data_IF_943662208941
#
_entry.id   IF_943662208941
#
_cell.length_a   1.000
_cell.length_b   1.000
_cell.length_c   1.000
_cell.angle_alpha   90.00
_cell.angle_beta   90.00
_cell.angle_gamma   90.00
#
_symmetry.space_group_name_H-M   'P 1'
#
loop_
_entity.id
_entity.type
_entity.pdbx_description
1 polymer ?
#
# COMPACT_ATOMS: atom_id res chain seq x y z
N UNK A 1 3.98 35.79 -0.05
CA UNK A 1 3.30 34.89 1.01
C UNK A 1 4.63 33.92 1.11
N UNK A 2 5.98 34.83 2.13
CA UNK A 2 6.84 33.19 2.33
C UNK A 2 6.05 32.81 3.66
N UNK A 3 6.30 31.06 3.44
CA UNK A 3 5.85 30.05 4.09
C UNK A 3 7.26 29.21 4.58
N UNK A 4 7.29 29.59 6.28
CA UNK A 4 8.33 29.17 7.29
C UNK A 4 8.53 27.38 6.53
N UNK A 5 9.45 27.22 7.12
CA UNK A 5 10.09 25.74 6.72
C UNK A 5 9.03 24.31 7.60
N UNK A 6 8.77 25.08 8.99
CA UNK A 6 8.12 24.35 9.60
C UNK A 6 6.37 24.69 9.07
N UNK A 7 5.83 25.53 8.99
CA UNK A 7 4.62 25.76 8.61
C UNK A 7 4.26 25.50 7.10
N UNK A 8 5.29 24.84 6.59
CA UNK A 8 5.55 24.35 5.05
C UNK A 8 5.21 22.38 5.55
N UNK A 9 5.93 22.42 6.45
CA UNK A 9 5.99 20.84 6.77
C UNK A 9 4.78 20.52 7.84
N UNK A 10 3.74 21.55 8.26
CA UNK A 10 2.77 21.36 9.24
C UNK A 10 1.80 21.04 7.78
N UNK A 11 1.67 21.96 7.19
CA UNK A 11 0.91 21.76 6.18
C UNK A 11 1.18 20.03 4.87
N UNK A 12 1.60 20.11 4.51
CA UNK A 12 2.57 18.78 4.34
C UNK A 12 1.65 17.34 4.88
N UNK A 13 2.14 17.93 6.46
CA UNK A 13 1.18 16.80 7.36
C UNK A 13 -0.03 16.46 7.36
N UNK A 14 -0.19 17.44 7.50
CA UNK A 14 -1.87 17.35 7.65
C UNK A 14 -2.64 17.42 6.46
N UNK A 15 -2.28 17.45 4.82
CA UNK A 15 -2.23 16.99 3.98
C UNK A 15 -2.19 15.35 3.61
N UNK A 16 -1.09 15.01 3.77
CA UNK A 16 -0.75 14.12 3.92
C UNK A 16 -1.51 12.46 5.13
N UNK A 17 -2.01 13.09 5.87
CA UNK A 17 -3.27 12.03 6.50
C UNK A 17 -4.54 12.85 5.97
N UNK A 18 -5.13 13.75 5.79
CA UNK A 18 -6.57 14.09 5.28
C UNK A 18 -6.16 12.79 3.84
N UNK A 19 -5.19 12.85 3.12
CA UNK A 19 -5.34 11.77 2.10
C UNK A 19 -5.22 10.52 2.39
N UNK A 20 -4.40 10.13 3.50
CA UNK A 20 -4.31 8.82 4.00
C UNK A 20 -5.75 8.33 3.90
N UNK A 21 -6.30 9.11 5.14
CA UNK A 21 -8.14 8.89 5.59
C UNK A 21 -8.75 8.35 4.49
N UNK A 22 -8.74 9.09 3.36
CA UNK A 22 -9.65 9.56 1.77
C UNK A 22 -8.72 7.51 1.42
N UNK A 23 -7.71 7.27 1.44
CA UNK A 23 -7.22 6.18 1.01
C UNK A 23 -7.97 5.10 1.91
N UNK A 24 -7.73 4.91 3.08
CA UNK A 24 -8.52 4.14 3.75
C UNK A 24 -9.88 3.54 3.46
N UNK A 25 -10.84 5.21 3.46
CA UNK A 25 -12.02 4.97 3.54
C UNK A 25 -12.39 4.43 1.61
N UNK A 26 -11.50 4.42 0.74
CA UNK A 26 -11.91 4.01 -0.22
C UNK A 26 -11.90 2.17 -0.42
N UNK A 27 -10.59 1.69 0.91
CA UNK A 27 -10.00 0.71 0.48
C UNK A 27 -11.02 -0.26 1.41
N UNK A 28 -11.59 0.65 2.40
CA UNK A 28 -12.56 -0.43 3.25
C UNK A 28 -14.20 -0.40 2.35
N UNK A 29 -14.72 0.59 1.54
CA UNK A 29 -15.55 0.47 0.56
C UNK A 29 -15.46 -0.37 0.13
N UNK A 30 -14.44 -0.50 -1.24
CA UNK A 30 -14.26 -1.96 -2.00
C UNK A 30 -13.94 -3.05 -1.29
N UNK A 31 -13.60 -2.79 -0.28
CA UNK A 31 -13.80 -4.72 0.42
C UNK A 31 -14.74 -4.89 0.60
N UNK A 32 -16.15 -3.79 0.91
CA UNK A 32 -16.96 -4.26 1.43
C UNK A 32 -17.85 -4.94 -0.16
N UNK A 33 -17.67 -4.51 -0.75
CA UNK A 33 -18.04 -5.08 -2.38
C UNK A 33 -17.61 -6.64 -2.68
N UNK A 34 -16.72 -7.34 -1.89
CA UNK A 34 -16.31 -8.04 -2.62
C UNK A 34 -16.98 -9.52 -2.05
N UNK A 35 -16.92 -10.67 -2.22
CA UNK A 35 -17.48 -11.78 -2.07
C UNK A 35 -16.21 -12.91 -1.25
N UNK A 36 -16.88 -13.63 -0.48
CA UNK A 36 -16.47 -14.60 0.04
C UNK A 36 -15.45 -15.35 -1.22
N UNK A 37 -13.49 -15.45 -0.80
CA UNK A 37 -12.93 -15.65 -1.23
C UNK A 37 -12.25 -14.34 -2.38
N UNK A 38 -12.92 -13.24 -2.20
CA UNK A 38 -12.44 -12.28 -3.28
C UNK A 38 -11.09 -11.64 -2.69
N UNK A 39 -10.67 -10.70 -3.89
CA UNK A 39 -9.28 -9.93 -3.91
C UNK A 39 -9.60 -8.97 -4.06
N UNK A 40 -8.78 -7.92 -3.30
CA UNK A 40 -8.90 -6.49 -3.21
C UNK A 40 -7.14 -6.50 -3.66
N UNK A 41 -7.08 -5.55 -4.49
CA UNK A 41 -5.49 -5.11 -5.16
C UNK A 41 -5.51 -4.01 -4.67
N UNK A 42 -4.07 -3.64 -3.45
CA UNK A 42 -4.23 -1.84 -3.26
C UNK A 42 -3.08 -1.69 -4.25
N UNK A 43 -3.08 -0.74 -4.32
CA UNK A 43 -1.40 0.17 -5.42
C UNK A 43 -1.60 1.11 -5.64
N UNK A 44 -0.09 1.87 -4.59
CA UNK A 44 0.09 3.26 -4.86
C UNK A 44 1.45 4.03 -5.50
N UNK A 45 1.55 5.02 -6.00
CA UNK A 45 2.83 5.26 -6.90
C UNK A 45 3.44 6.26 -5.97
N UNK A 46 4.06 6.00 -4.63
CA UNK A 46 4.24 6.39 -3.68
C UNK A 46 5.75 5.93 -2.63
N UNK A 47 6.61 6.43 -2.40
CA UNK A 47 7.48 6.24 -1.60
C UNK A 47 7.43 6.45 0.20
N UNK A 48 6.21 6.69 0.49
CA UNK A 48 5.51 6.87 1.39
C UNK A 48 5.25 5.77 2.26
N UNK A 49 5.36 5.58 3.71
CA UNK A 49 4.58 4.22 4.29
C UNK A 49 3.72 4.34 4.40
N UNK A 50 3.15 5.85 4.96
CA UNK A 50 1.64 6.23 4.89
C UNK A 50 0.58 6.06 4.03
N UNK A 51 1.47 6.30 2.76
CA UNK A 51 0.27 5.90 2.07
C UNK A 51 0.21 4.02 1.55
N UNK A 52 1.55 3.18 1.54
CA UNK A 52 1.40 2.22 1.74
C UNK A 52 1.30 1.30 2.42
N UNK A 53 2.39 0.69 3.40
CA UNK A 53 2.69 -0.13 4.20
C UNK A 53 1.64 -0.11 5.38
N UNK A 54 1.62 1.79 5.77
CA UNK A 54 1.14 1.80 7.34
C UNK A 54 -0.91 1.14 6.71
N UNK A 55 -1.52 1.77 5.21
CA UNK A 55 -2.34 1.91 5.07
C UNK A 55 -3.10 0.69 5.50
N UNK A 56 -2.53 -0.74 5.06
CA UNK A 56 -2.32 -2.13 4.28
C UNK A 56 -2.50 -2.49 6.66
N UNK A 57 -1.33 -2.10 7.19
CA UNK A 57 -1.44 -2.78 8.69
C UNK A 57 -2.83 -2.30 9.11
N UNK A 58 -3.29 -0.43 9.37
CA UNK A 58 -4.56 -0.47 9.91
C UNK A 58 -5.74 -0.93 8.98
N UNK A 59 -5.67 -1.38 7.90
CA UNK A 59 -6.74 -1.97 7.61
C UNK A 59 -6.34 -3.57 7.90
N UNK A 60 -5.54 -4.19 8.02
CA UNK A 60 -5.86 -5.89 8.11
C UNK A 60 -5.86 -5.85 9.88
N UNK A 61 -5.81 -4.56 11.18
CA UNK A 61 -5.71 -4.81 12.26
C UNK A 61 -7.97 -4.61 12.42
N UNK A 62 -8.30 -3.57 11.70
CA UNK A 62 -9.44 -3.62 11.81
C UNK A 62 -10.94 -4.38 10.75
N UNK A 63 -10.23 -5.37 9.80
CA UNK A 63 -10.71 -6.01 8.87
C UNK A 63 -9.97 -7.22 9.26
N UNK A 64 -10.22 -8.45 10.57
CA UNK A 64 -9.25 -9.49 10.56
C UNK A 64 -9.94 -10.79 9.46
N UNK A 65 -10.95 -10.81 8.83
CA UNK A 65 -12.03 -11.77 7.64
C UNK A 65 -10.52 -11.29 6.13
N UNK A 66 -9.53 -10.52 6.53
CA UNK A 66 -8.55 -10.08 5.33
C UNK A 66 -7.41 -10.47 5.52
N UNK A 67 -6.43 -11.70 4.86
CA UNK A 67 -5.32 -11.77 4.86
C UNK A 67 -4.25 -10.91 3.89
N UNK A 68 -3.11 -10.49 3.78
CA UNK A 68 -2.01 -10.10 2.88
C UNK A 68 -1.67 -11.38 2.29
N UNK A 69 -1.58 -11.33 1.07
CA UNK A 69 -1.28 -12.32 0.13
C UNK A 69 0.16 -12.30 -0.20
N UNK A 70 1.49 -12.59 0.13
CA UNK A 70 2.87 -12.32 -0.67
C UNK A 70 3.05 -13.30 -2.03
N UNK A 71 2.99 -12.55 -3.13
CA UNK A 71 3.12 -13.28 -4.13
C UNK A 71 4.54 -14.08 -4.48
N UNK A 72 4.90 -13.81 -3.94
CA UNK A 72 6.95 -14.70 -4.27
C UNK A 72 7.05 -16.06 -4.47
N UNK A 73 6.02 -17.08 -4.28
CA UNK A 73 6.05 -18.11 -5.39
C UNK A 73 6.13 -18.38 -6.70
N UNK A 74 6.71 -17.03 -7.20
CA UNK A 74 6.26 -17.18 -8.75
C UNK A 74 7.56 -16.46 -9.54
N UNK A 75 8.31 -15.85 -8.72
CA UNK A 75 9.24 -15.82 -9.18
C UNK A 75 9.84 -13.91 -9.85
N UNK A 76 8.76 -13.43 -10.16
CA UNK A 76 9.23 -12.28 -10.72
C UNK A 76 9.19 -11.03 -9.36
N UNK A 77 8.80 -11.41 -8.39
CA UNK A 77 8.85 -10.05 -7.51
C UNK A 77 10.53 -10.39 -6.32
N UNK A 78 11.23 -11.45 -6.26
CA UNK A 78 12.44 -11.81 -6.32
C UNK A 78 13.37 -10.91 -7.15
N UNK A 79 13.16 -10.12 -7.73
CA UNK A 79 14.51 -9.60 -8.42
C UNK A 79 14.63 -8.09 -7.61
N UNK A 80 15.91 -8.07 -7.98
CA UNK A 80 16.63 -6.23 -7.17
C UNK A 80 15.69 -5.34 -7.25
N UNK A 81 15.67 -4.81 -6.18
CA UNK A 81 14.72 -3.25 -6.44
C UNK A 81 13.15 -3.71 -5.70
N UNK A 82 12.97 -5.00 -6.21
CA UNK A 82 11.55 -4.89 -4.92
C UNK A 82 12.09 -5.90 -3.51
N UNK A 83 10.84 -5.18 -2.69
CA UNK A 83 11.08 -5.83 -1.49
C UNK A 83 9.57 -5.87 -0.97
N UNK A 84 9.28 -6.93 -0.53
CA UNK A 84 8.43 -7.50 -0.10
C UNK A 84 8.37 -7.63 1.21
N UNK A 85 7.19 -6.49 1.94
CA UNK A 85 7.30 -7.32 4.07
C UNK A 85 6.07 -7.97 4.08
N UNK A 86 6.66 -8.71 5.00
CA UNK A 86 5.63 -9.31 5.71
C UNK A 86 3.70 -8.78 6.46
N UNK A 87 4.38 -7.34 6.34
CA UNK A 87 3.16 -6.94 7.18
C UNK A 87 2.27 -6.14 5.93
N UNK A 88 2.96 -5.87 4.87
CA UNK A 88 2.60 -4.56 4.07
C UNK A 88 2.88 -4.54 2.84
N UNK A 89 2.83 -5.85 2.27
CA UNK A 89 2.93 -6.03 0.64
C UNK A 89 4.41 -5.50 0.04
N UNK A 90 4.46 -5.53 -1.09
CA UNK A 90 5.56 -5.66 -1.92
C UNK A 90 6.18 -3.47 -2.65
N UNK A 91 7.11 -3.53 -1.90
CA UNK A 91 7.69 -2.27 -2.70
C UNK A 91 8.49 -2.15 -3.66
N UNK A 92 8.33 -1.38 -4.91
CA UNK A 92 9.40 -1.27 -5.78
C UNK A 92 9.91 0.43 -5.63
N UNK A 93 11.17 -0.23 -5.80
CA UNK A 93 12.31 0.81 -5.61
C UNK A 93 12.59 1.71 -6.53
N UNK A 94 12.23 3.18 -6.57
CA UNK A 94 12.65 4.06 -7.67
C UNK A 94 13.76 4.05 -8.83
N UNK A 95 14.84 3.34 -7.74
CA UNK A 95 16.07 2.93 -8.35
C UNK A 95 16.39 1.46 -9.08
N UNK A 96 15.04 1.19 -9.65
CA UNK A 96 14.90 -0.23 -10.34
C UNK A 96 14.62 -0.20 -11.81
N UNK A 97 15.65 -0.88 -12.04
CA UNK A 97 15.64 -0.92 -13.89
C UNK A 97 15.90 0.34 -13.98
N UNK A 98 16.96 1.19 -13.83
CA UNK A 98 17.75 2.90 -13.61
C UNK A 98 18.10 2.49 -15.22
N UNK A 99 18.63 1.56 -15.76
CA UNK A 99 19.60 0.70 -16.87
C UNK A 99 18.29 1.45 -18.40
N UNK A 100 17.17 0.75 -17.66
CA UNK A 100 15.81 1.08 -18.90
C UNK A 100 15.62 2.19 -18.38
N UNK A 101 15.49 3.12 -17.83
CA UNK A 101 14.92 4.40 -17.66
C UNK A 101 14.30 4.64 -16.36
N UNK A 102 14.57 3.75 -15.48
CA UNK A 102 14.27 3.70 -13.82
C UNK A 102 12.88 3.50 -13.60
N UNK A 103 12.32 3.41 -12.50
CA UNK A 103 11.00 3.07 -12.10
C UNK A 103 10.61 3.98 -11.12
N UNK A 104 9.18 4.82 -11.09
CA UNK A 104 8.64 5.30 -9.99
C UNK A 104 8.82 4.78 -9.09
N UNK A 105 8.87 5.64 -7.31
CA UNK A 105 8.80 4.04 -6.72
C UNK A 105 7.11 4.12 -6.76
N UNK A 106 6.67 2.56 -6.46
CA UNK A 106 5.46 2.11 -6.29
C UNK A 106 5.27 0.78 -4.85
N UNK A 107 3.96 1.02 -5.15
CA UNK A 107 3.36 0.00 -3.87
C UNK A 107 2.54 -0.69 -4.03
N UNK A 108 2.29 -1.98 -3.75
CA UNK A 108 1.50 -3.25 -4.34
C UNK A 108 1.53 -3.87 -2.72
N UNK A 109 -0.19 -4.33 -2.73
CA UNK A 109 -0.79 -5.16 -1.68
C UNK A 109 -1.80 -5.97 -1.95
N UNK A 110 -1.80 -7.33 -2.26
CA UNK A 110 -2.91 -8.35 -2.59
C UNK A 110 -3.45 -8.77 -1.06
N UNK A 111 -4.88 -8.40 -0.87
CA UNK A 111 -5.71 -8.90 0.23
C UNK A 111 -6.90 -9.73 -0.18
N UNK A 112 -7.07 -10.36 0.45
CA UNK A 112 -7.65 -12.00 0.12
C UNK A 112 -8.72 -11.85 1.30
N UNK A 113 -10.06 -11.77 1.09
CA UNK A 113 -11.45 -12.36 2.13
C UNK A 113 -10.98 -13.51 1.84
N UNK A 114 -11.05 -13.96 3.34
CA UNK A 114 -11.09 -15.37 3.83
C UNK A 114 -12.74 -15.85 3.96
N UNK A 115 -13.59 -17.11 2.79
CA UNK A 115 -14.48 -17.18 3.07
C UNK A 115 -14.84 -17.12 4.38
N UNK A 116 -16.26 -17.00 4.92
CA UNK A 116 -16.58 -17.60 6.13
C UNK A 116 -16.56 -19.16 6.10
N UNK A 117 -15.37 -19.66 7.28
CA UNK A 117 -15.34 -20.75 7.65
C UNK A 117 -16.37 -21.24 8.34
N UNK A 118 -17.14 -22.48 8.19
CA UNK A 118 -18.01 -23.20 8.67
C UNK A 118 -17.38 -23.92 10.00
#
# INVERSE_FOLDING_TARGET
>A
TLITSSAASDVYKRQLEELSDIQQKMLTRCASWLQDDGYVIYSVCSLLKQEGEDQISRFLKQNKEFCLIHPQKKGYLDQEGYETNKEGGTRIMPFFEEGLGGTEGFFIAYLHLKGKSN
#
